data_IF_712318863219
#
_entry.id   IF_712318863219
#
_cell.length_a   1.000
_cell.length_b   1.000
_cell.length_c   1.000
_cell.angle_alpha   90.00
_cell.angle_beta   90.00
_cell.angle_gamma   90.00
#
_symmetry.space_group_name_H-M   'P 1'
#
loop_
_entity.id
_entity.type
_entity.pdbx_description
1 polymer ?
#
# COMPACT_ATOMS: atom_id res chain seq x y z
N UNK A 1 4.44 1.83 21.51
CA UNK A 1 5.39 1.10 20.35
C UNK A 1 3.77 0.83 19.41
N UNK A 2 2.52 0.27 20.00
CA UNK A 2 1.33 -0.04 19.01
C UNK A 2 0.65 1.59 18.19
N UNK A 3 0.31 2.67 19.33
CA UNK A 3 -0.40 3.58 19.35
C UNK A 3 0.51 4.87 18.22
N UNK A 4 2.19 4.34 18.87
CA UNK A 4 2.80 5.00 17.38
C UNK A 4 3.06 4.51 16.20
N UNK A 5 2.65 3.77 15.84
CA UNK A 5 2.89 2.23 14.73
C UNK A 5 1.34 2.77 13.82
N UNK A 6 0.24 3.00 14.52
CA UNK A 6 -1.06 2.93 14.25
C UNK A 6 -0.95 4.66 13.59
N UNK A 7 -0.53 5.73 14.49
CA UNK A 7 0.08 6.60 13.81
C UNK A 7 0.44 7.05 12.71
N UNK A 8 1.68 6.77 12.62
CA UNK A 8 2.23 6.72 11.53
C UNK A 8 1.75 6.06 10.13
N UNK A 9 0.97 4.69 10.31
CA UNK A 9 -0.08 4.60 8.98
C UNK A 9 -0.80 5.82 8.53
N UNK A 10 -1.71 5.82 9.62
CA UNK A 10 -2.33 7.23 9.56
C UNK A 10 -1.80 8.68 9.15
N UNK A 11 -0.61 8.71 8.69
CA UNK A 11 -0.49 9.79 8.05
C UNK A 11 -0.35 9.71 6.52
N UNK A 12 -0.61 8.19 6.51
CA UNK A 12 -0.84 7.96 4.85
C UNK A 12 -1.81 8.81 4.65
N UNK A 13 -2.80 8.23 5.18
CA UNK A 13 -4.50 9.02 4.91
C UNK A 13 -4.47 10.22 5.10
N UNK A 14 -4.07 11.13 6.26
CA UNK A 14 -4.52 12.09 6.55
C UNK A 14 -3.41 13.69 6.04
N UNK A 15 -2.11 13.17 5.99
CA UNK A 15 -1.13 14.11 5.45
C UNK A 15 -0.43 13.51 3.93
N UNK A 16 -0.15 12.37 3.46
CA UNK A 16 0.18 12.01 2.21
C UNK A 16 -0.63 11.98 1.24
N UNK A 17 -1.51 11.93 1.48
CA UNK A 17 -2.97 11.78 0.83
C UNK A 17 -3.10 12.89 -0.15
N UNK A 18 -2.56 14.33 0.61
CA UNK A 18 -3.00 15.59 0.44
C UNK A 18 -1.63 16.40 0.02
N UNK A 19 -0.38 16.00 0.73
CA UNK A 19 1.32 16.15 0.34
C UNK A 19 2.19 14.71 -0.07
N UNK A 20 2.20 14.56 -1.59
CA UNK A 20 2.60 13.25 -1.49
C UNK A 20 4.34 13.04 -1.22
N UNK A 21 4.53 14.28 -1.26
CA UNK A 21 6.33 14.32 -1.18
C UNK A 21 6.64 13.60 0.80
N UNK A 22 5.77 14.43 1.31
CA UNK A 22 5.81 13.46 2.77
C UNK A 22 6.42 12.57 2.90
N UNK A 23 5.47 11.53 2.16
CA UNK A 23 5.61 9.80 2.06
C UNK A 23 7.30 9.66 2.34
N UNK A 24 8.38 9.95 1.98
CA UNK A 24 9.39 9.79 1.89
C UNK A 24 10.28 10.36 3.36
N UNK A 25 9.77 11.58 4.12
CA UNK A 25 9.71 11.93 5.34
C UNK A 25 9.37 10.87 6.18
N UNK A 26 8.23 10.80 5.87
CA UNK A 26 8.15 9.32 7.32
C UNK A 26 8.02 8.20 7.04
N UNK A 27 8.72 7.83 5.63
CA UNK A 27 9.50 6.59 5.28
C UNK A 27 10.62 6.54 6.31
N UNK A 28 11.32 7.87 6.08
CA UNK A 28 12.54 7.60 6.77
C UNK A 28 12.63 7.58 8.12
N UNK A 29 11.78 8.00 8.85
CA UNK A 29 11.92 8.01 10.30
C UNK A 29 10.93 6.13 10.91
N UNK A 30 9.72 6.02 10.20
CA UNK A 30 9.42 4.31 10.30
C UNK A 30 10.77 3.48 9.72
N UNK A 31 11.14 4.12 9.02
CA UNK A 31 12.49 2.35 8.32
C UNK A 31 13.57 3.18 9.37
N UNK A 32 13.68 4.06 9.99
CA UNK A 32 15.18 4.02 11.10
C UNK A 32 14.54 3.73 12.67
N UNK A 33 13.26 3.65 13.04
CA UNK A 33 12.46 2.79 14.02
C UNK A 33 12.24 1.82 13.64
N UNK A 34 11.93 0.64 12.41
CA UNK A 34 12.29 -0.48 12.72
C UNK A 34 13.01 -0.86 13.07
N UNK A 35 14.16 -0.40 12.24
CA UNK A 35 15.82 -1.33 12.15
C UNK A 35 16.07 -1.15 13.47
N UNK A 36 15.62 -0.35 14.64
CA UNK A 36 16.04 -0.33 15.91
C UNK A 36 15.17 -1.11 17.02
N UNK A 37 13.79 -0.79 16.47
CA UNK A 37 12.76 -1.87 17.41
C UNK A 37 11.73 -2.93 16.03
N UNK A 38 12.21 -4.12 16.13
CA UNK A 38 11.79 -4.90 14.76
C UNK A 38 9.82 -4.99 15.01
N UNK A 39 9.80 -5.75 16.15
CA UNK A 39 8.50 -5.14 16.85
C UNK A 39 7.51 -4.08 16.48
N UNK A 40 7.92 -3.33 16.44
CA UNK A 40 7.40 -1.48 16.04
C UNK A 40 6.99 -1.60 14.34
N UNK A 41 8.08 -2.22 13.45
CA UNK A 41 8.29 -2.62 11.98
C UNK A 41 7.11 -3.71 12.03
N UNK A 42 7.03 -4.32 12.34
CA UNK A 42 5.54 -5.70 12.28
C UNK A 42 4.16 -5.25 12.63
N UNK A 43 4.41 -4.27 13.34
CA UNK A 43 2.75 -3.39 13.56
C UNK A 43 2.89 -2.49 12.80
N UNK A 44 3.57 -1.47 12.13
CA UNK A 44 2.85 -1.06 11.21
C UNK A 44 2.49 -1.78 9.50
N UNK A 45 3.28 -2.92 9.47
CA UNK A 45 2.84 -3.95 8.71
C UNK A 45 1.75 -4.30 8.93
N UNK A 46 0.95 -4.20 10.06
CA UNK A 46 0.03 -5.25 10.47
C UNK A 46 -1.36 -3.81 10.76
N UNK A 47 -0.66 -2.58 10.76
CA UNK A 47 -1.83 -1.31 10.16
C UNK A 47 -2.16 -1.02 8.97
N UNK A 48 -1.24 -1.56 8.23
CA UNK A 48 -0.87 -0.90 6.83
C UNK A 48 -1.76 -1.96 5.98
N UNK A 49 -1.53 -3.52 6.21
CA UNK A 49 -2.56 -3.96 5.63
C UNK A 49 -4.25 -4.26 6.62
N UNK A 50 -4.35 -3.59 7.55
CA UNK A 50 -5.68 -3.40 8.50
C UNK A 50 -6.54 -1.90 8.12
N UNK A 51 -5.95 -0.87 7.06
CA UNK A 51 -6.04 0.26 6.85
C UNK A 51 -6.04 0.22 5.29
N UNK A 52 -5.18 -0.83 4.55
CA UNK A 52 -5.60 -0.60 3.29
C UNK A 52 -5.22 -2.06 2.79
N UNK A 53 -6.42 -2.83 3.11
CA UNK A 53 -6.30 -4.47 2.83
C UNK A 53 -5.73 -4.54 0.86
N UNK A 54 -5.90 -4.01 0.01
CA UNK A 54 -5.08 -4.43 -1.10
C UNK A 54 -3.38 -3.96 -0.97
N UNK A 55 -2.99 -3.79 0.13
CA UNK A 55 -1.35 -3.90 0.22
C UNK A 55 -1.63 -5.07 0.21
N UNK A 56 -2.14 -6.28 0.58
CA UNK A 56 -1.83 -7.29 0.58
C UNK A 56 -2.87 -8.09 -0.92
N UNK A 57 -2.20 -9.06 -1.21
CA UNK A 57 -2.51 -9.30 -3.26
C UNK A 57 -3.64 -10.18 -2.87
N UNK A 58 -4.78 -10.12 -2.11
CA UNK A 58 -5.75 -11.02 -1.75
C UNK A 58 -7.18 -10.32 -1.61
N UNK A 59 -8.35 -10.03 -2.65
CA UNK A 59 -9.72 -9.76 -1.96
C UNK A 59 -10.26 -10.84 -1.26
N UNK A 60 -10.70 -9.50 -0.20
CA UNK A 60 -11.34 -10.41 1.03
C UNK A 60 -12.77 -10.71 0.22
N UNK A 61 -13.12 -11.83 0.14
CA UNK A 61 -14.27 -12.25 -0.13
C UNK A 61 -16.02 -11.96 1.12
N UNK A 62 -16.91 -11.75 0.51
CA UNK A 62 -18.20 -11.65 1.36
C UNK A 62 -18.48 -13.12 1.94
N UNK A 63 -18.51 -12.97 3.38
CA UNK A 63 -19.06 -13.88 4.00
C UNK A 63 -20.58 -14.22 3.72
N UNK A 64 -21.09 -15.60 4.32
CA UNK A 64 -22.52 -15.72 4.21
C UNK A 64 -23.47 -15.27 5.46
N UNK A 65 -24.62 -14.62 5.51
CA UNK A 65 -24.80 -13.72 6.45
C UNK A 65 -24.26 -12.76 7.46
N UNK A 66 -22.70 -12.24 6.15
CA UNK A 66 -22.62 -11.15 6.62
C UNK A 66 -23.04 -9.53 5.90
N UNK A 67 -23.34 -8.61 7.01
CA UNK A 67 -24.32 -7.46 6.72
C UNK A 67 -22.78 -6.60 5.36
N UNK A 68 -23.94 -5.42 4.82
CA UNK A 68 -23.09 -4.52 4.02
C UNK A 68 -21.87 -4.05 5.23
N UNK A 69 -21.94 -3.42 5.65
CA UNK A 69 -21.26 -3.00 6.75
C UNK A 69 -19.78 -3.57 7.30
N UNK A 70 -20.37 -4.79 7.50
CA UNK A 70 -19.15 -5.53 8.16
C UNK A 70 -18.31 -5.87 6.93
N UNK A 71 -18.44 -5.88 5.83
CA UNK A 71 -18.02 -6.52 4.66
C UNK A 71 -17.29 -5.48 4.12
N UNK A 72 -17.77 -4.15 3.90
CA UNK A 72 -17.44 -2.53 3.81
C UNK A 72 -15.83 -2.31 4.57
N UNK A 73 -16.46 -2.45 6.22
CA UNK A 73 -15.57 -2.31 7.15
C UNK A 73 -13.99 -3.18 6.67
N UNK A 74 -14.45 -4.46 6.65
CA UNK A 74 -13.15 -5.19 5.99
C UNK A 74 -12.63 -4.87 4.86
N UNK A 75 -13.37 -4.68 3.57
CA UNK A 75 -12.68 -4.04 2.55
C UNK A 75 -11.88 -2.63 2.87
N UNK A 76 -11.63 -1.98 4.09
CA UNK A 76 -10.88 -0.91 4.42
C UNK A 76 -12.07 0.35 4.62
N UNK A 77 -13.06 0.21 4.13
CA UNK A 77 -14.04 1.34 4.00
C UNK A 77 -14.09 2.06 5.68
N UNK A 78 -14.60 3.01 5.64
CA UNK A 78 -15.19 3.90 7.06
C UNK A 78 -16.46 3.94 6.82
N UNK A 79 -16.99 4.04 7.93
CA UNK A 79 -18.74 4.35 8.04
C UNK A 79 -18.42 5.83 9.52
N UNK A 80 -19.48 6.67 8.67
CA UNK A 80 -19.99 7.89 10.06
C UNK A 80 -21.18 8.09 10.22
N UNK A 81 -21.91 7.71 11.34
CA UNK A 81 -23.01 8.06 11.73
C UNK A 81 -23.74 7.09 10.80
N UNK A 82 -23.53 5.79 10.58
CA UNK A 82 -24.20 5.24 9.39
C UNK A 82 -23.86 5.12 8.18
N UNK A 83 -23.55 5.99 7.89
CA UNK A 83 -22.65 6.13 6.60
C UNK A 83 -21.51 5.75 6.23
N UNK A 84 -21.47 5.23 5.21
CA UNK A 84 -20.27 4.45 3.95
C UNK A 84 -19.93 5.53 3.75
N UNK A 85 -18.55 5.77 4.07
CA UNK A 85 -17.62 6.88 2.91
C UNK A 85 -17.56 7.09 1.69
N UNK A 86 -17.81 8.33 1.34
CA UNK A 86 -17.71 8.35 -0.66
C UNK A 86 -16.49 7.62 -1.18
N UNK A 87 -16.49 7.23 -2.28
CA UNK A 87 -15.63 6.33 -3.06
C UNK A 87 -14.63 7.55 -3.25
N UNK A 88 -14.72 8.91 -3.38
CA UNK A 88 -13.49 9.21 -4.11
C UNK A 88 -12.60 9.70 -2.11
N UNK A 89 -13.29 9.77 -1.03
CA UNK A 89 -12.62 10.05 -0.17
C UNK A 89 -12.02 8.50 0.01
N UNK A 90 -12.60 7.40 -0.04
CA UNK A 90 -12.41 6.35 0.20
C UNK A 90 -10.62 6.32 -0.66
N UNK A 91 -10.60 6.21 -1.85
CA UNK A 91 -9.81 6.27 -2.90
C UNK A 91 -8.72 7.16 -2.44
N UNK A 92 -8.89 8.85 -1.64
CA UNK A 92 -7.85 9.37 -1.60
C UNK A 92 -6.86 8.80 -0.62
N UNK A 93 -7.44 8.39 0.40
CA UNK A 93 -6.93 8.01 1.75
C UNK A 93 -5.83 6.23 1.44
N UNK A 94 -7.00 5.48 -0.02
CA UNK A 94 -5.83 4.73 -0.10
C UNK A 94 -4.89 4.96 -0.70
N UNK A 95 -4.89 5.84 -1.76
CA UNK A 95 -3.59 6.44 -2.37
C UNK A 95 -2.60 7.16 -1.45
N UNK A 96 -3.07 7.68 -0.24
CA UNK A 96 -2.13 8.05 0.43
C UNK A 96 -1.23 7.20 0.91
N UNK A 97 -1.89 5.64 1.50
CA UNK A 97 -1.76 4.90 2.43
C UNK A 97 -0.54 4.09 1.95
N UNK A 98 -0.96 3.65 0.26
CA UNK A 98 -0.68 3.44 -0.47
C UNK A 98 1.17 3.79 -0.95
N UNK A 99 1.19 5.19 -1.39
CA UNK A 99 2.28 5.96 -1.50
C UNK A 99 3.35 5.49 -0.26
N UNK A 100 2.84 5.70 1.14
CA UNK A 100 3.45 6.01 2.53
C UNK A 100 4.25 4.31 2.03
N UNK A 101 3.20 3.48 1.96
CA UNK A 101 4.03 2.11 1.77
C UNK A 101 5.15 1.88 0.43
N UNK A 102 4.54 2.29 -0.15
CA UNK A 102 5.48 2.20 -1.44
C UNK A 102 6.92 3.12 -1.32
N UNK A 103 7.01 4.39 -0.44
CA UNK A 103 7.83 4.86 -0.44
C UNK A 103 8.98 4.15 0.48
N UNK A 104 8.60 3.20 1.34
CA UNK A 104 8.94 1.82 2.50
C UNK A 104 10.11 0.85 1.70
N UNK A 105 9.64 1.06 0.96
CA UNK A 105 10.31 -0.05 -0.28
C UNK A 105 11.61 0.62 -0.41
N UNK A 106 12.12 1.88 -0.78
CA UNK A 106 12.66 2.30 -1.55
C UNK A 106 13.67 3.34 -0.98
N UNK A 107 12.98 3.85 0.42
CA UNK A 107 13.79 4.66 1.02
C UNK A 107 14.71 3.77 1.91
N UNK A 108 16.26 4.88 1.62
CA UNK A 108 17.55 4.00 1.76
C UNK A 108 17.26 4.10 3.76
N UNK A 109 18.28 3.16 4.24
CA UNK A 109 18.69 3.34 4.93
C UNK A 109 19.50 3.77 5.45
N UNK A 110 19.72 4.39 6.51
CA UNK A 110 20.80 5.39 7.06
C UNK A 110 22.15 4.70 7.45
N UNK A 111 23.35 5.00 6.81
CA UNK A 111 25.00 4.53 6.95
C UNK A 111 24.62 3.76 8.40
N UNK A 112 25.29 2.40 8.42
CA UNK A 112 25.37 1.71 9.38
C UNK A 112 24.37 1.00 9.92
N UNK A 113 23.17 1.09 9.56
CA UNK A 113 21.87 0.56 9.71
C UNK A 113 21.99 -1.06 8.70
N UNK A 114 21.38 -1.82 9.50
CA UNK A 114 20.93 -3.01 8.46
C UNK A 114 19.71 -2.96 7.62
N UNK A 115 20.26 -3.91 6.52
CA UNK A 115 18.75 -4.00 5.10
C UNK A 115 17.55 -4.14 5.93
N UNK A 116 16.47 -3.05 5.87
CA UNK A 116 15.29 -3.03 6.09
C UNK A 116 14.28 -4.44 5.89
N UNK A 117 14.22 -4.92 6.62
CA UNK A 117 13.26 -6.47 5.93
C UNK A 117 12.13 -6.06 5.24
N UNK A 118 11.62 -4.90 5.18
CA UNK A 118 10.36 -4.14 4.10
C UNK A 118 11.63 -3.68 2.34
N UNK A 119 11.47 -4.53 1.60
CA UNK A 119 12.23 -3.68 0.38
C UNK A 119 11.47 -3.48 -1.20
N UNK A 120 11.89 -3.46 -1.79
CA UNK A 120 11.50 -3.37 -3.41
C UNK A 120 11.33 -4.64 -3.82
N UNK A 121 12.24 -6.10 -2.99
CA UNK A 121 11.24 -7.47 -3.36
C UNK A 121 10.45 -7.91 -2.63
N UNK A 122 10.02 -7.35 -2.14
CA UNK A 122 8.49 -7.25 -1.45
C UNK A 122 7.66 -6.50 -2.19
N UNK A 123 8.05 -5.61 -3.02
CA UNK A 123 7.33 -4.78 -3.62
C UNK A 123 6.88 -5.51 -5.45
N UNK A 124 7.85 -6.13 -5.60
CA UNK A 124 8.01 -6.90 -6.98
C UNK A 124 6.83 -7.93 -6.74
N UNK A 125 7.03 -8.64 -5.80
CA UNK A 125 6.08 -10.13 -5.42
C UNK A 125 4.95 -9.55 -5.17
N UNK A 126 4.53 -8.25 -4.37
CA UNK A 126 3.25 -7.75 -4.32
C UNK A 126 2.45 -7.19 -5.67
N UNK A 127 3.49 -6.55 -6.67
CA UNK A 127 3.08 -6.31 -7.73
C UNK A 127 2.59 -7.44 -8.71
N UNK A 128 3.51 -8.39 -8.64
CA UNK A 128 3.15 -9.54 -9.58
C UNK A 128 2.29 -10.57 -9.17
N UNK A 129 1.96 -10.17 -8.04
CA UNK A 129 1.06 -10.97 -6.88
C UNK A 129 -0.50 -10.69 -7.50
N UNK A 130 -0.55 -8.91 -7.39
CA UNK A 130 -1.61 -7.69 -7.30
C UNK A 130 -2.32 -8.23 -9.42
N UNK A 131 -1.27 -8.30 -9.92
CA UNK A 131 -1.67 -7.98 -11.04
C UNK A 131 -2.26 -9.74 -11.89
N UNK A 132 -2.22 -10.57 -11.11
CA UNK A 132 -2.89 -12.14 -11.03
C UNK A 132 -4.30 -11.83 -10.64
N UNK A 133 -4.51 -10.79 -9.86
CA UNK A 133 -5.98 -10.84 -9.79
C UNK A 133 -7.52 -10.15 -10.49
N UNK A 134 -8.40 -10.96 -10.41
CA UNK A 134 -9.66 -10.00 -11.28
C UNK A 134 -9.64 -8.83 -10.77
N UNK A 135 -9.23 -7.71 -11.55
CA UNK A 135 -9.33 -6.33 -10.98
C UNK A 135 -10.64 -5.81 -10.34
N UNK A 136 -10.82 -5.43 -9.32
CA UNK A 136 -11.97 -3.91 -9.37
C UNK A 136 -11.77 -2.64 -9.42
N UNK A 137 -12.93 -2.56 -10.10
CA UNK A 137 -13.22 -1.23 -10.54
C UNK A 137 -12.56 -0.06 -9.50
N UNK A 138 -12.25 0.73 -9.98
CA UNK A 138 -11.59 1.87 -9.45
C UNK A 138 -10.27 1.68 -8.54
N UNK A 139 -10.62 0.68 -7.80
CA UNK A 139 -9.42 0.61 -6.38
C UNK A 139 -8.66 -0.11 -6.77
N UNK A 140 -8.20 -1.33 -7.80
CA UNK A 140 -7.40 -1.42 -8.15
C UNK A 140 -6.76 -0.76 -9.33
N UNK A 141 -6.73 0.20 -10.13
CA UNK A 141 -6.33 1.37 -11.14
C UNK A 141 -5.53 1.90 -9.95
N UNK A 142 -6.39 2.78 -9.16
CA UNK A 142 -5.86 3.60 -8.36
C UNK A 142 -4.48 2.85 -7.48
N UNK A 143 -4.41 1.50 -6.67
CA UNK A 143 -3.42 1.03 -6.12
C UNK A 143 -1.82 0.85 -6.58
N UNK A 144 -2.50 0.58 -8.17
CA UNK A 144 -1.13 0.15 -9.15
C UNK A 144 -0.47 1.28 -9.34
N UNK A 145 -1.42 2.31 -9.97
CA UNK A 145 -1.13 3.20 -10.80
C UNK A 145 -0.04 4.26 -9.24
N UNK A 146 -0.53 4.35 -8.10
CA UNK A 146 0.14 4.93 -6.83
C UNK A 146 1.02 4.68 -6.70
N UNK A 147 1.14 2.88 -6.48
CA UNK A 147 2.54 2.37 -6.39
C UNK A 147 4.01 2.53 -7.36
N UNK A 148 3.19 2.43 -8.79
CA UNK A 148 4.25 2.54 -9.81
C UNK A 148 4.51 4.28 -9.68
N UNK A 149 3.83 4.94 -9.61
CA UNK A 149 4.19 6.56 -9.81
C UNK A 149 5.11 6.80 -8.64
N UNK A 150 5.35 5.80 -7.43
CA UNK A 150 6.50 5.88 -6.30
C UNK A 150 7.75 4.91 -6.72
N UNK A 151 7.57 3.87 -6.81
CA UNK A 151 8.66 2.97 -7.03
C UNK A 151 8.95 2.71 -8.54
N UNK A 152 8.45 3.19 -9.58
CA UNK A 152 8.83 2.73 -10.85
C UNK A 152 10.48 2.95 -11.16
N UNK A 153 10.98 3.78 -11.23
CA UNK A 153 12.55 4.25 -11.61
C UNK A 153 13.06 2.89 -10.39
N UNK A 154 12.73 2.63 -9.11
CA UNK A 154 13.76 1.90 -8.25
C UNK A 154 13.30 0.58 -9.00
N UNK A 155 12.13 0.20 -9.52
CA UNK A 155 11.89 -1.01 -9.97
C UNK A 155 12.99 -1.22 -11.18
N UNK A 156 12.89 -0.27 -12.57
CA UNK A 156 13.76 -0.50 -13.70
C UNK A 156 15.33 -0.13 -13.21
N UNK A 157 16.02 0.59 -12.13
CA UNK A 157 17.28 -0.26 -11.89
C UNK A 157 17.19 -1.28 -11.36
N UNK A 158 16.46 -2.10 -10.73
CA UNK A 158 17.01 -3.55 -10.25
C UNK A 158 16.68 -4.20 -10.89
N UNK A 159 15.50 -4.26 -11.89
CA UNK A 159 15.33 -5.87 -12.61
C UNK A 159 15.07 -5.18 -13.88
N UNK A 160 15.41 -3.95 -14.67
CA UNK A 160 15.42 -3.63 -15.78
C UNK A 160 14.24 -4.14 -17.01
N UNK A 161 14.75 -4.96 -17.79
CA UNK A 161 14.25 -5.19 -19.26
C UNK A 161 12.41 -6.87 -18.68
N UNK A 162 12.99 -7.46 -17.62
CA UNK A 162 12.14 -8.20 -16.54
C UNK A 162 11.00 -7.44 -16.38
N UNK A 163 11.36 -5.90 -15.28
CA UNK A 163 9.92 -5.31 -14.99
C UNK A 163 8.79 -4.61 -16.48
N UNK A 164 9.77 -4.20 -17.10
CA UNK A 164 9.17 -3.48 -18.14
C UNK A 164 8.05 -4.74 -19.36
N UNK A 165 8.65 -5.85 -19.16
CA UNK A 165 8.32 -7.18 -19.64
C UNK A 165 6.68 -7.94 -19.14
N UNK A 166 6.60 -7.69 -18.09
CA UNK A 166 6.52 -8.18 -16.93
C UNK A 166 5.02 -7.02 -16.61
N UNK A 167 5.15 -5.69 -16.26
CA UNK A 167 4.06 -4.78 -16.64
C UNK A 167 3.19 -4.81 -17.83
N UNK A 168 4.01 -4.51 -18.80
CA UNK A 168 3.25 -4.23 -20.32
C UNK A 168 2.28 -5.34 -20.24
N UNK A 169 3.17 -7.32 -20.56
CA UNK A 169 1.94 -8.05 -20.66
C UNK A 169 0.50 -8.09 -19.28
N UNK A 170 0.79 -8.26 -18.54
CA UNK A 170 -0.62 -7.99 -17.07
C UNK A 170 -1.24 -6.77 -16.77
N UNK A 171 -0.51 -5.45 -17.39
CA UNK A 171 -1.17 -3.87 -17.39
C UNK A 171 -2.11 -3.82 -18.27
N UNK A 172 -2.20 -4.67 -19.58
CA UNK A 172 -3.16 -4.66 -20.72
C UNK A 172 -4.34 -5.38 -20.31
N UNK A 173 -4.04 -6.51 -19.47
CA UNK A 173 -5.06 -7.19 -19.21
C UNK A 173 -5.93 -7.06 -18.09
N UNK A 174 -5.51 -5.85 -17.34
CA UNK A 174 -5.93 -4.89 -15.90
C UNK A 174 -6.70 -3.90 -16.64
N UNK A 175 -5.88 -3.46 -17.52
CA UNK A 175 -6.65 -2.44 -18.17
C UNK A 175 -7.51 -2.26 -18.90
N UNK A 176 -8.00 -3.46 -19.56
CA UNK A 176 -9.37 -4.06 -20.45
C UNK A 176 -10.33 -4.44 -19.79
N UNK A 177 -10.47 -4.41 -18.44
CA UNK A 177 -11.29 -5.20 -17.65
C UNK A 177 -11.74 -4.18 -16.56
N UNK A 178 -11.34 -2.87 -16.38
CA UNK A 178 -11.25 -1.59 -15.84
C UNK A 178 -12.62 -0.51 -16.90
#
# INVERSE_FOLDING_TARGET
MNLLAKKFVLQGDLMVSSNPESAFCYASVIISLWNEFPLFGKLVLAYFYKFCPYLVPYYIPRQVGESDEDFYIKQGYQYNDGQIEKQDKFLKRMTGITRLYSALLIVKSKKGQNITPLNIHHGWNWLSSLLKLEPRVDITATVIHTFLETVAFEMELKYGKIFKKNYQNNYRKVSSKL
#
